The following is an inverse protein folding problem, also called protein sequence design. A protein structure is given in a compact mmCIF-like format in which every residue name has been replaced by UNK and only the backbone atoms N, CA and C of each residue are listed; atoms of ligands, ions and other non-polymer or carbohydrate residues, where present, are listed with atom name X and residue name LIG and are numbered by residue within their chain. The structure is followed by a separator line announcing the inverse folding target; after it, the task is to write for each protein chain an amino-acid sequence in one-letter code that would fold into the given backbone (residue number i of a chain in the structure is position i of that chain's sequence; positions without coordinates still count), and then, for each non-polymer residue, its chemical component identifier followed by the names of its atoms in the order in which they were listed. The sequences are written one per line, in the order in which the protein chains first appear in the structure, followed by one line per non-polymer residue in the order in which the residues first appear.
data_IF_304662936585
#
_entry.id   IF_304662936585
#
_cell.length_a   1.000
_cell.length_b   1.000
_cell.length_c   1.000
_cell.angle_alpha   90.00
_cell.angle_beta   90.00
_cell.angle_gamma   90.00
#
_symmetry.space_group_name_H-M   'P 1'
#
loop_
_entity.id
_entity.type
_entity.pdbx_description
1 polymer ?
#
# COMPACT_ATOMS: atom_id res chain seq x y z
N UNK A 1 -31.29 -12.30 12.11
CA UNK A 1 -31.34 -13.06 11.02
C UNK A 1 -29.61 -12.78 10.50
N UNK A 2 -28.71 -13.58 10.19
CA UNK A 2 -27.35 -13.51 9.62
C UNK A 2 -27.52 -12.55 8.77
N UNK A 3 -26.55 -11.48 8.63
CA UNK A 3 -27.04 -10.97 6.95
C UNK A 3 -25.63 -11.11 6.40
N UNK A 4 -25.10 -11.56 4.86
CA UNK A 4 -24.32 -11.53 4.19
C UNK A 4 -23.32 -10.67 4.37
N UNK A 5 -22.17 -11.06 4.89
CA UNK A 5 -21.08 -10.28 4.19
C UNK A 5 -20.81 -9.18 3.25
N UNK A 6 -21.03 -7.79 2.94
CA UNK A 6 -20.64 -7.26 1.86
C UNK A 6 -19.15 -7.60 1.24
N UNK A 7 -18.06 -7.31 2.18
CA UNK A 7 -16.71 -7.15 2.22
C UNK A 7 -16.13 -8.38 3.16
N UNK A 8 -15.16 -8.84 2.81
CA UNK A 8 -14.16 -9.71 3.61
C UNK A 8 -13.44 -8.66 4.71
N UNK A 9 -13.71 -9.94 5.81
CA UNK A 9 -13.62 -9.51 7.35
C UNK A 9 -11.81 -9.07 6.77
N UNK A 10 -10.79 -9.87 6.32
CA UNK A 10 -9.61 -8.82 5.77
C UNK A 10 -9.60 -7.61 5.53
N UNK A 11 -10.30 -7.43 4.21
CA UNK A 11 -10.62 -6.06 3.89
C UNK A 11 -11.26 -5.13 4.61
N UNK A 12 -11.98 -5.25 5.62
CA UNK A 12 -12.42 -4.11 6.38
C UNK A 12 -11.59 -3.85 8.03
N UNK A 13 -11.08 -5.26 8.48
CA UNK A 13 -9.97 -5.02 9.37
C UNK A 13 -8.59 -3.95 8.83
N UNK A 14 -8.34 -4.02 7.75
CA UNK A 14 -7.19 -3.21 7.03
C UNK A 14 -7.58 -2.04 6.94
N UNK A 15 -8.63 -1.71 6.58
CA UNK A 15 -9.43 -0.33 6.45
C UNK A 15 -9.33 0.35 7.68
N UNK A 16 -10.42 -0.44 8.63
CA UNK A 16 -10.34 0.30 9.99
C UNK A 16 -9.38 0.22 10.35
N UNK A 17 -7.74 -0.36 10.49
CA UNK A 17 -6.18 0.12 11.03
C UNK A 17 -6.18 1.44 10.42
N UNK A 18 -6.66 1.45 8.91
CA UNK A 18 -6.00 2.93 8.39
C UNK A 18 -6.63 3.69 8.41
N UNK A 19 -8.21 3.73 8.91
CA UNK A 19 -8.79 4.58 9.30
C UNK A 19 -8.67 5.32 10.99
N UNK A 20 -8.19 4.38 11.93
CA UNK A 20 -7.91 4.66 13.30
C UNK A 20 -6.38 5.20 13.39
N UNK A 21 -5.29 4.57 12.19
CA UNK A 21 -3.94 5.42 12.12
C UNK A 21 -4.40 7.03 11.98
N UNK A 22 -5.21 6.99 10.92
CA UNK A 22 -5.37 8.61 10.42
C UNK A 22 -6.44 9.28 10.92
N UNK A 23 -7.20 8.63 12.19
CA UNK A 23 -7.83 9.25 13.12
C UNK A 23 -7.51 10.90 13.52
N UNK A 24 -8.43 11.72 13.56
CA UNK A 24 -8.23 13.29 14.20
C UNK A 24 -7.52 13.15 15.87
N UNK A 25 -7.75 12.02 16.16
CA UNK A 25 -7.84 11.73 17.67
C UNK A 25 -6.30 11.35 17.84
N UNK A 26 -5.36 10.83 16.86
CA UNK A 26 -4.87 10.14 16.98
C UNK A 26 -3.22 11.18 16.23
N UNK A 27 -4.18 11.06 14.91
CA UNK A 27 -3.47 11.94 14.08
C UNK A 27 -3.54 13.16 13.42
N UNK A 28 -3.29 14.21 14.09
CA UNK A 28 -3.98 15.90 13.79
C UNK A 28 -4.17 16.13 12.06
N UNK A 29 -5.43 16.09 11.82
CA UNK A 29 -5.71 16.29 10.28
C UNK A 29 -4.61 17.12 9.85
N UNK A 30 -4.09 17.82 9.79
CA UNK A 30 -3.26 18.60 9.06
C UNK A 30 -1.86 17.62 8.58
N UNK A 31 -1.88 16.95 9.28
CA UNK A 31 -0.67 16.08 9.35
C UNK A 31 -0.96 15.20 8.04
N UNK A 32 -2.50 14.50 7.77
CA UNK A 32 -3.04 13.38 7.16
C UNK A 32 -3.27 14.53 5.58
N UNK A 33 -3.72 15.61 5.64
CA UNK A 33 -4.30 16.07 4.46
C UNK A 33 -3.32 17.09 4.13
N UNK A 34 -2.39 18.01 4.73
CA UNK A 34 -1.58 18.77 3.98
C UNK A 34 -0.52 18.65 2.78
N UNK A 35 -0.43 19.50 1.79
CA UNK A 35 0.48 18.85 0.70
C UNK A 35 1.96 19.50 1.12
N UNK A 36 2.27 19.75 2.26
CA UNK A 36 3.48 20.55 2.32
C UNK A 36 4.65 19.50 3.04
N UNK A 37 6.07 19.18 2.83
CA UNK A 37 6.53 18.30 3.48
C UNK A 37 6.84 18.92 5.05
N UNK A 38 6.20 20.19 5.84
CA UNK A 38 6.19 20.71 6.99
C UNK A 38 5.19 19.19 7.69
N UNK A 39 4.81 18.98 7.73
CA UNK A 39 3.79 18.10 8.40
C UNK A 39 4.90 16.69 8.97
N UNK A 40 5.20 16.82 9.95
CA UNK A 40 6.17 15.62 10.67
C UNK A 40 7.29 15.08 10.20
N UNK A 41 8.05 15.22 9.00
CA UNK A 41 9.17 14.54 8.08
C UNK A 41 10.67 15.69 8.69
N UNK A 42 9.94 16.95 8.55
CA UNK A 42 11.23 18.23 8.65
C UNK A 42 11.62 18.54 9.82
N UNK A 43 12.83 18.29 10.34
CA UNK A 43 13.60 18.53 11.51
C UNK A 43 15.06 19.36 11.02
N UNK A 44 14.91 19.87 12.21
CA UNK A 44 16.10 21.42 12.39
C UNK A 44 17.57 19.99 12.91
N UNK A 45 18.55 19.87 12.37
CA UNK A 45 19.47 19.14 12.68
C UNK A 45 20.21 19.66 13.53
N UNK A 46 20.32 20.76 13.83
CA UNK A 46 21.06 21.41 15.27
C UNK A 46 20.18 21.27 16.58
N UNK A 47 18.88 21.63 16.54
CA UNK A 47 18.00 21.32 17.82
C UNK A 47 17.33 20.22 18.37
N UNK A 48 17.09 19.66 16.71
CA UNK A 48 15.86 18.28 16.67
C UNK A 48 14.24 19.04 16.79
N UNK A 49 14.57 20.18 16.35
CA UNK A 49 12.63 20.39 16.64
C UNK A 49 12.14 20.70 15.09
N UNK A 50 11.13 20.44 14.93
CA UNK A 50 10.44 20.52 13.53
C UNK A 50 10.23 21.89 13.22
N UNK A 51 10.75 21.56 11.91
CA UNK A 51 10.49 23.03 11.20
C UNK A 51 9.33 23.28 10.32
N UNK A 52 8.96 24.41 10.25
CA UNK A 52 7.68 25.19 10.08
C UNK A 52 7.46 25.78 8.85
N UNK A 53 6.44 25.71 8.45
CA UNK A 53 6.64 26.51 6.78
C UNK A 53 6.16 27.84 7.22
N UNK A 54 6.84 29.08 6.66
CA UNK A 54 6.34 30.37 6.93
C UNK A 54 6.22 31.00 5.69
N UNK A 55 5.57 32.12 5.50
CA UNK A 55 4.91 32.89 4.59
C UNK A 55 5.82 34.40 4.71
N UNK A 56 5.53 34.95 3.62
CA UNK A 56 6.62 36.07 3.53
C UNK A 56 5.74 37.22 2.48
N UNK A 57 5.34 38.69 2.58
CA UNK A 57 5.01 39.24 1.20
C UNK A 57 3.52 38.82 1.10
N UNK A 58 2.51 38.63 1.93
CA UNK A 58 1.44 38.13 1.41
C UNK A 58 1.27 36.80 1.16
N UNK A 59 1.83 36.13 1.49
CA UNK A 59 1.78 34.42 0.28
C UNK A 59 2.99 34.03 -0.37
N UNK A 60 3.44 35.58 -1.10
CA UNK A 60 4.62 35.37 -2.58
C UNK A 60 5.99 34.45 -2.21
N UNK A 61 6.26 34.57 -1.19
CA UNK A 61 7.38 33.68 -0.47
C UNK A 61 6.84 32.67 0.41
N UNK A 62 8.14 31.00 0.23
CA UNK A 62 7.37 30.38 1.33
C UNK A 62 8.80 30.24 1.97
N UNK A 63 8.78 29.68 3.01
CA UNK A 63 10.24 29.51 3.66
C UNK A 63 9.91 28.34 4.65
N UNK A 64 11.15 27.43 4.96
CA UNK A 64 11.03 26.72 6.16
C UNK A 64 11.66 27.38 6.89
N UNK A 65 11.19 27.16 8.51
CA UNK A 65 11.66 27.89 9.40
C UNK A 65 11.63 26.67 10.69
N UNK A 66 13.12 26.77 11.38
CA UNK A 66 12.94 25.69 12.56
C UNK A 66 11.97 26.76 13.46
N UNK A 67 11.46 25.26 14.44
CA UNK A 67 9.83 25.78 14.72
C UNK A 67 10.74 26.94 16.41
N UNK A 68 12.04 25.79 16.99
CA UNK A 68 12.45 26.28 18.35
C UNK A 68 13.00 28.17 17.77
N UNK A 69 13.27 28.70 16.79
CA UNK A 69 13.56 30.02 16.56
C UNK A 69 12.25 30.87 16.37
N UNK A 70 11.26 29.92 15.68
CA UNK A 70 10.55 30.54 16.05
C UNK A 70 9.11 31.32 16.99
N UNK A 71 9.12 30.06 17.96
CA UNK A 71 8.53 30.22 19.49
C UNK A 71 9.24 30.66 20.53
N UNK A 72 10.89 30.54 20.59
CA UNK A 72 11.43 31.02 21.54
C UNK A 72 12.02 32.77 21.64
N UNK A 73 13.16 32.59 20.58
CA UNK A 73 13.87 33.93 20.20
C UNK A 73 14.78 33.51 18.85
N UNK A 74 14.81 34.85 18.26
CA UNK A 74 15.83 34.55 17.20
C UNK A 74 17.04 33.98 17.17
N UNK A 75 17.75 33.84 18.67
CA UNK A 75 19.07 33.39 18.64
C UNK A 75 18.79 32.15 18.95
N UNK A 76 17.89 31.46 19.49
CA UNK A 76 17.76 30.32 20.16
C UNK A 76 17.90 28.70 19.04
N UNK A 77 17.97 28.75 17.79
CA UNK A 77 18.95 28.16 17.02
C UNK A 77 19.24 28.77 15.60
N UNK A 78 20.59 28.89 15.46
CA UNK A 78 21.64 28.98 14.52
C UNK A 78 20.94 28.72 13.05
N UNK A 79 19.80 27.71 12.57
CA UNK A 79 19.36 27.24 11.28
C UNK A 79 18.51 28.49 10.46
N UNK A 80 19.44 28.96 9.09
CA UNK A 80 18.64 29.93 8.84
C UNK A 80 17.16 29.30 8.17
N UNK A 81 16.44 30.46 8.23
CA UNK A 81 15.11 30.23 7.24
C UNK A 81 15.65 29.59 5.69
N UNK A 82 15.13 28.59 5.06
CA UNK A 82 15.66 28.20 3.84
C UNK A 82 13.73 28.31 2.90
N UNK A 83 13.91 28.77 1.44
CA UNK A 83 13.11 28.75 0.49
C UNK A 83 12.24 27.64 0.49
N UNK A 84 11.22 27.02 0.54
CA UNK A 84 10.19 26.15 0.15
C UNK A 84 11.25 25.64 -1.09
N UNK A 85 11.05 25.69 -2.35
CA UNK A 85 11.36 24.95 -3.39
C UNK A 85 12.76 24.57 -3.52
N UNK A 86 13.76 25.56 -2.52
CA UNK A 86 14.93 25.50 -2.32
C UNK A 86 15.43 23.47 -1.37
N UNK A 87 14.75 23.84 -0.13
CA UNK A 87 14.87 22.82 0.27
C UNK A 87 14.21 21.50 -0.11
N UNK A 88 13.30 21.05 -0.68
CA UNK A 88 12.10 20.71 -1.66
C UNK A 88 12.95 19.98 -2.57
N UNK A 89 13.82 20.79 -3.13
CA UNK A 89 15.33 19.94 -4.16
C UNK A 89 16.35 19.49 -3.53
N UNK A 90 16.83 19.92 -2.43
CA UNK A 90 17.67 19.04 -1.45
C UNK A 90 17.00 17.90 -1.12
N UNK A 91 15.82 17.86 -0.61
CA UNK A 91 14.87 16.52 -0.07
C UNK A 91 15.24 15.71 -1.29
N UNK A 92 14.12 15.93 -2.45
CA UNK A 92 14.33 14.99 -3.81
C UNK A 92 15.40 14.77 -4.49
N UNK A 93 16.67 15.64 -4.01
CA UNK A 93 18.26 15.13 -5.25
C UNK A 93 18.13 13.93 -3.76
N UNK A 94 18.51 14.25 -2.70
CA UNK A 94 18.92 13.59 -1.84
C UNK A 94 18.07 12.01 -1.67
N UNK A 95 16.98 12.08 -1.44
CA UNK A 95 16.04 11.20 -1.65
C UNK A 95 16.47 9.97 -2.97
N UNK A 96 16.52 10.86 -4.33
CA UNK A 96 16.51 9.78 -5.29
C UNK A 96 18.55 9.33 -5.69
N UNK A 97 19.20 10.16 -4.48
CA UNK A 97 20.51 9.51 -4.65
C UNK A 97 20.48 8.24 -3.68
N UNK A 98 19.59 8.02 -2.55
CA UNK A 98 19.71 7.37 -1.62
C UNK A 98 18.75 6.21 -1.94
N UNK A 99 17.64 6.15 -2.88
CA UNK A 99 16.47 5.40 -3.02
C UNK A 99 16.31 4.65 -3.96
N UNK A 100 16.54 5.67 -5.65
CA UNK A 100 16.62 5.62 -6.68
C UNK A 100 17.97 4.67 -7.51
N UNK A 101 18.80 4.63 -6.60
CA UNK A 101 19.89 3.62 -6.74
C UNK A 101 19.75 1.95 -7.67
N UNK A 102 19.92 1.93 -8.88
CA UNK A 102 20.28 0.81 -8.99
C UNK A 102 20.10 -0.28 -8.33
N UNK A 103 20.99 -0.24 -7.82
CA UNK A 103 21.34 -1.27 -6.56
C UNK A 103 19.88 -2.17 -5.76
N UNK A 104 19.42 -0.69 -4.62
CA UNK A 104 18.27 -0.85 -4.20
C UNK A 104 17.49 -0.89 -4.39
N UNK A 105 17.15 -0.19 -6.31
CA UNK A 105 15.73 -0.75 -7.03
C UNK A 105 15.73 -2.16 -7.35
N UNK A 106 17.17 -3.13 -7.65
CA UNK A 106 17.48 -4.54 -7.55
C UNK A 106 17.09 -5.41 -6.23
N UNK A 107 17.39 -4.60 -5.51
CA UNK A 107 16.71 -5.11 -3.97
C UNK A 107 15.48 -4.91 -3.59
N UNK A 108 14.61 -3.97 -3.55
CA UNK A 108 13.43 -3.70 -3.75
C UNK A 108 12.83 -4.82 -4.57
N UNK A 109 12.56 -5.33 -5.72
CA UNK A 109 12.68 -6.01 -6.64
C UNK A 109 12.10 -7.34 -6.41
N UNK A 110 13.49 -7.76 -5.60
CA UNK A 110 13.78 -9.04 -5.25
C UNK A 110 12.84 -9.85 -4.01
N UNK A 111 12.38 -8.74 -2.76
CA UNK A 111 12.16 -8.44 -2.06
C UNK A 111 10.81 -8.49 -2.14
N UNK A 112 9.91 -7.94 -3.34
CA UNK A 112 8.87 -7.72 -3.90
C UNK A 112 8.35 -9.18 -4.37
N UNK A 113 9.40 -9.77 -5.54
CA UNK A 113 8.98 -10.72 -5.84
C UNK A 113 8.89 -12.14 -4.97
N UNK A 114 9.80 -12.15 -3.78
CA UNK A 114 9.68 -12.64 -2.35
C UNK A 114 8.04 -12.99 -2.19
N UNK A 115 7.83 -11.72 -1.69
CA UNK A 115 7.04 -11.69 -1.19
C UNK A 115 5.31 -11.78 -1.77
N UNK A 116 5.44 -11.73 -3.45
CA UNK A 116 4.65 -12.06 -4.38
C UNK A 116 5.12 -13.80 -4.65
N UNK A 117 5.80 -14.52 -4.88
CA UNK A 117 5.85 -16.31 -4.56
C UNK A 117 5.60 -16.76 -3.35
N UNK A 118 5.47 -16.01 -2.09
CA UNK A 118 5.08 -16.58 -0.86
C UNK A 118 3.42 -15.77 -0.55
N UNK A 119 2.95 -15.06 -1.33
CA UNK A 119 1.27 -14.77 -1.51
C UNK A 119 1.18 -15.88 -2.33
N UNK A 120 1.43 -15.93 -4.04
CA UNK A 120 0.67 -16.97 -4.97
C UNK A 120 1.04 -18.29 -4.87
N UNK A 121 2.09 -18.70 -3.78
CA UNK A 121 1.82 -20.23 -3.82
C UNK A 121 0.79 -20.43 -2.04
N UNK A 122 0.59 -19.58 -1.00
CA UNK A 122 -0.20 -19.75 -0.39
C UNK A 122 -2.00 -19.75 -1.12
N UNK A 123 -2.42 -18.87 -2.06
CA UNK A 123 -3.03 -18.81 -3.43
C UNK A 123 -3.02 -20.21 -4.35
N UNK A 124 -2.65 -20.35 -4.17
CA UNK A 124 -2.33 -21.99 -5.09
C UNK A 124 -2.48 -23.06 -4.68
N UNK A 125 -2.29 -22.75 -2.77
CA UNK A 125 -2.87 -24.02 -1.99
C UNK A 125 -4.08 -23.97 -2.07
N UNK A 126 -4.71 -23.05 -1.31
CA UNK A 126 -6.17 -22.47 -1.35
C UNK A 126 -7.41 -22.66 -2.99
N UNK A 127 -6.68 -23.10 -4.38
CA UNK A 127 -6.96 -23.18 -5.41
C UNK A 127 -6.84 -24.80 -5.46
N UNK A 128 -5.79 -25.69 -4.86
CA UNK A 128 -5.78 -26.75 -5.13
C UNK A 128 -6.85 -27.66 -4.05
N UNK A 129 -7.09 -26.95 -2.59
CA UNK A 129 -7.85 -27.16 -1.93
C UNK A 129 -9.30 -27.45 -2.36
N UNK A 130 -9.53 -26.27 -3.18
CA UNK A 130 -10.73 -25.84 -3.93
C UNK A 130 -11.26 -26.62 -4.69
N UNK A 131 -10.19 -27.26 -5.68
CA UNK A 131 -10.27 -28.07 -6.79
C UNK A 131 -10.52 -29.43 -6.10
N UNK A 132 -10.24 -29.99 -5.08
CA UNK A 132 -10.31 -30.93 -4.74
C UNK A 132 -11.43 -31.36 -4.46
N UNK A 133 -12.11 -30.13 -3.53
CA UNK A 133 -13.60 -29.93 -2.94
C UNK A 133 -14.72 -30.21 -4.25
N UNK A 134 -13.99 -29.87 -5.08
CA UNK A 134 -14.86 -29.53 -6.19
C UNK A 134 -14.91 -30.91 -6.97
N UNK A 135 -13.94 -31.93 -6.86
CA UNK A 135 -14.09 -33.30 -7.57
C UNK A 135 -14.87 -34.23 -6.60
N UNK A 136 -14.65 -34.23 -5.36
CA UNK A 136 -15.68 -34.60 -4.61
C UNK A 136 -17.03 -34.10 -4.72
N UNK A 137 -17.44 -32.74 -4.58
CA UNK A 137 -18.83 -32.62 -5.31
C UNK A 137 -19.59 -33.19 -6.21
N UNK A 138 -18.37 -33.51 -7.49
CA UNK A 138 -18.84 -33.90 -8.76
C UNK A 138 -18.84 -35.39 -8.63
N UNK A 139 -17.97 -36.23 -8.15
CA UNK A 139 -18.02 -37.12 -7.88
C UNK A 139 -19.60 -37.88 -6.94
N UNK A 140 -19.97 -36.87 -5.46
CA UNK A 140 -21.26 -37.32 -5.20
C UNK A 140 -22.36 -36.71 -5.69
N UNK A 141 -22.35 -35.59 -6.73
CA UNK A 141 -23.99 -36.07 -7.82
C UNK A 141 -23.64 -36.85 -8.34
N UNK A 142 -22.55 -37.40 -9.38
CA UNK A 142 -22.90 -38.81 -10.44
C UNK A 142 -23.05 -39.87 -9.19
N UNK A 143 -23.28 -40.29 -8.38
CA UNK A 143 -23.19 -41.57 -7.12
C UNK A 143 -24.60 -40.86 -7.14
N UNK A 144 -25.62 -39.63 -6.77
CA UNK A 144 -26.55 -39.72 -6.87
C UNK A 144 -27.43 -39.89 -7.98
N UNK A 145 -26.37 -39.45 -9.05
CA UNK A 145 -27.07 -39.59 -10.35
C UNK A 145 -27.47 -41.16 -10.82
N UNK A 146 -26.23 -41.63 -10.34
CA UNK A 146 -26.26 -43.42 -11.02
C UNK A 146 -27.52 -44.33 -9.46
N UNK A 147 -27.41 -43.43 -8.44
CA UNK A 147 -28.84 -44.83 -7.58
C UNK A 147 -30.10 -43.94 -7.65
N UNK A 148 -30.19 -42.67 -8.46
CA UNK A 148 -31.89 -42.67 -9.58
C UNK A 148 -31.88 -43.90 -10.87
N UNK A 149 -30.83 -43.57 -11.42
CA UNK A 149 -30.63 -44.34 -12.66
C UNK A 149 -30.92 -45.82 -12.22
N UNK A 150 -30.83 -46.00 -11.33
CA UNK A 150 -31.00 -47.79 -11.00
C UNK A 150 -32.34 -47.56 -10.03
N UNK A 151 -33.23 -46.99 -9.96
CA UNK A 151 -33.83 -47.23 -9.09
C UNK A 151 -33.94 -47.39 -7.62
N UNK A 152 -32.69 -46.94 -7.16
CA UNK A 152 -32.10 -47.56 -5.68
C UNK A 152 -32.66 -46.22 -4.67
N UNK A 153 -32.79 -45.35 -5.02
CA UNK A 153 -33.40 -44.25 -4.37
C UNK A 153 -35.06 -43.63 -4.78
N UNK A 154 -36.18 -43.24 -3.96
CA UNK A 154 -37.52 -42.71 -4.82
C UNK A 154 -37.00 -41.12 -4.93
N UNK A 155 -37.62 -40.90 -5.54
CA UNK A 155 -37.32 -39.02 -6.60
C UNK A 155 -38.34 -38.61 -5.73
N UNK A 156 -37.72 -38.03 -3.71
CA UNK A 156 -38.41 -37.57 -3.31
C UNK A 156 -37.80 -36.17 -2.55
N UNK A 157 -39.02 -35.41 -1.70
CA UNK A 157 -38.58 -33.68 -1.25
C UNK A 157 -37.39 -34.13 -0.88
N UNK A 158 -36.65 -34.72 -0.19
CA UNK A 158 -35.62 -35.07 0.31
C UNK A 158 -34.30 -35.34 -0.24
N UNK A 159 -34.49 -36.62 -1.70
CA UNK A 159 -33.62 -36.19 -2.77
C UNK A 159 -33.25 -35.00 -3.18
N UNK A 160 -34.51 -34.08 -3.62
CA UNK A 160 -34.25 -32.69 -4.17
C UNK A 160 -33.87 -31.80 -3.26
N UNK A 161 -33.79 -31.53 -2.06
CA UNK A 161 -33.28 -30.87 -1.45
C UNK A 161 -31.64 -30.73 -0.91
N UNK A 162 -31.16 -32.55 -1.47
CA UNK A 162 -30.03 -32.81 -1.25
C UNK A 162 -29.08 -32.85 -2.94
N UNK A 163 -29.70 -32.55 -3.96
CA UNK A 163 -29.62 -32.54 -5.19
C UNK A 163 -28.96 -30.96 -5.23
N UNK A 164 -30.07 -30.11 -4.98
CA UNK A 164 -29.93 -28.81 -4.97
C UNK A 164 -28.61 -28.52 -3.91
N UNK A 165 -28.60 -28.82 -2.58
CA UNK A 165 -27.74 -28.48 -2.01
C UNK A 165 -25.88 -28.69 -2.39
N UNK A 166 -26.23 -30.16 -2.78
CA UNK A 166 -24.86 -30.40 -4.15
C UNK A 166 -24.66 -29.25 -4.60
N UNK A 167 -25.64 -29.13 -5.44
CA UNK A 167 -25.17 -27.69 -6.78
C UNK A 167 -24.75 -26.72 -6.25
N UNK A 168 -25.36 -25.97 -4.92
CA UNK A 168 -25.13 -24.36 -4.56
C UNK A 168 -24.08 -24.70 -4.06
N UNK A 169 -23.40 -25.88 -3.42
CA UNK A 169 -22.08 -26.03 -3.16
C UNK A 169 -21.06 -25.98 -4.20
N UNK A 170 -21.54 -26.38 -5.35
CA UNK A 170 -20.31 -26.38 -6.47
C UNK A 170 -20.49 -25.27 -7.07
N UNK A 171 -21.50 -24.46 -7.13
CA UNK A 171 -21.35 -23.53 -7.94
C UNK A 171 -20.69 -22.02 -6.97
N UNK A 172 -21.04 -22.33 -5.72
CA UNK A 172 -19.96 -21.10 -4.64
C UNK A 172 -18.41 -21.46 -5.00
N UNK A 173 -18.23 -22.95 -4.89
CA UNK A 173 -16.48 -23.60 -4.85
C UNK A 173 -16.21 -23.20 -6.55
N UNK A 174 -16.68 -22.96 -7.60
CA UNK A 174 -16.55 -22.63 -8.59
C UNK A 174 -16.35 -21.03 -8.80
N UNK A 175 -17.53 -19.96 -7.95
CA UNK A 175 -17.17 -18.84 -7.54
C UNK A 175 -15.82 -18.81 -7.07
N UNK A 176 -15.46 -19.43 -5.91
CA UNK A 176 -14.23 -18.80 -5.13
C UNK A 176 -13.02 -19.33 -5.68
N UNK A 177 -12.69 -20.66 -6.77
CA UNK A 177 -11.92 -20.37 -7.38
C UNK A 177 -11.83 -19.63 -8.33
N UNK A 178 -12.55 -18.65 -9.00
CA UNK A 178 -12.25 -17.88 -9.57
C UNK A 178 -12.19 -16.58 -9.13
N UNK A 179 -12.70 -16.32 -7.89
CA UNK A 179 -12.36 -15.09 -6.95
C UNK A 179 -10.64 -15.11 -6.85
N UNK A 180 -10.44 -16.63 -6.33
CA UNK A 180 -9.07 -16.81 -6.21
C UNK A 180 -7.81 -16.60 -6.86
N UNK A 181 -8.07 -16.76 -8.41
CA UNK A 181 -7.10 -16.19 -9.60
C UNK A 181 -7.26 -15.16 -10.02
N UNK A 182 -8.14 -15.01 -9.90
CA UNK A 182 -8.28 -12.81 -10.01
C UNK A 182 -7.27 -12.23 -9.25
N UNK A 183 -7.19 -12.49 -8.11
CA UNK A 183 -6.16 -12.03 -7.00
C UNK A 183 -4.67 -12.17 -7.11
N UNK A 184 -4.86 -13.35 -8.09
CA UNK A 184 -2.90 -13.92 -8.48
C UNK A 184 -2.49 -13.16 -9.29
N UNK A 185 -3.33 -12.54 -10.63
CA UNK A 185 -2.79 -12.28 -11.95
C UNK A 185 -1.91 -10.70 -11.55
N UNK A 186 -1.13 -10.34 -10.72
CA UNK A 186 0.23 -9.60 -10.69
C UNK A 186 0.92 -9.83 -11.69
N UNK A 187 1.35 -9.43 -13.06
CA UNK A 187 2.42 -9.74 -13.71
C UNK A 187 4.02 -8.46 -13.25
N UNK A 188 4.23 -9.23 -12.10
CA UNK A 188 5.64 -8.80 -11.87
C UNK A 188 6.46 -9.46 -12.06
N UNK A 189 6.29 -10.98 -12.63
CA UNK A 189 7.23 -11.43 -13.29
C UNK A 189 8.00 -10.68 -14.25
N UNK A 190 6.96 -9.82 -15.27
CA UNK A 190 7.38 -8.99 -16.43
C UNK A 190 8.71 -8.05 -16.37
N UNK A 191 8.45 -7.89 -14.94
CA UNK A 191 9.57 -6.78 -14.11
C UNK A 191 11.14 -7.01 -14.56
N UNK A 192 11.92 -6.83 -15.33
CA UNK A 192 13.09 -6.61 -15.78
C UNK A 192 13.88 -5.81 -15.45
N UNK A 193 15.50 -6.03 -14.66
CA UNK A 193 16.31 -4.93 -14.43
C UNK A 193 16.39 -3.97 -15.47
N UNK A 194 16.71 -3.95 -16.65
CA UNK A 194 16.14 -3.08 -17.65
C UNK A 194 14.84 -2.08 -17.84
N UNK A 195 14.04 -2.52 -17.24
CA UNK A 195 12.64 -1.98 -17.02
C UNK A 195 12.78 -0.85 -15.75
N UNK A 196 13.91 -1.37 -15.01
CA UNK A 196 13.65 -0.58 -13.72
C UNK A 196 14.70 0.63 -13.42
N UNK A 197 16.06 -0.25 -14.30
CA UNK A 197 16.83 1.32 -14.72
C UNK A 197 16.39 2.40 -15.21
N UNK A 198 15.53 1.85 -16.63
CA UNK A 198 14.47 3.14 -16.83
C UNK A 198 13.51 3.45 -16.24
N UNK A 199 12.89 3.04 -14.85
CA UNK A 199 12.13 3.65 -14.34
C UNK A 199 12.06 4.56 -13.37
N UNK A 200 13.84 3.82 -12.75
CA UNK A 200 14.40 4.86 -11.73
C UNK A 200 14.70 5.88 -12.41
N UNK A 201 15.77 6.25 -13.60
CA UNK A 201 16.04 7.25 -14.50
C UNK A 201 14.90 8.24 -14.35
N UNK A 202 13.56 7.78 -14.86
CA UNK A 202 12.09 8.72 -15.24
C UNK A 202 11.51 9.27 -14.04
N UNK A 203 11.39 8.10 -13.02
CA UNK A 203 10.96 8.23 -11.47
C UNK A 203 12.45 9.56 -11.37
N UNK A 204 13.44 9.86 -11.29
CA UNK A 204 14.34 10.92 -10.58
C UNK A 204 14.24 12.03 -11.86
N UNK A 205 13.95 11.78 -13.17
CA UNK A 205 13.72 13.36 -13.52
C UNK A 205 11.86 13.78 -13.23
N UNK A 206 11.49 12.82 -13.13
CA UNK A 206 9.92 13.70 -12.99
C UNK A 206 10.02 13.97 -10.95
N UNK A 207 10.65 13.22 -10.27
CA UNK A 207 10.25 14.01 -9.16
C UNK A 207 11.97 15.14 -8.75
N UNK A 208 12.21 15.57 -9.92
CA UNK A 208 13.13 17.20 -9.90
C UNK A 208 12.44 18.12 -10.80
N UNK A 209 11.72 17.59 -11.50
CA UNK A 209 11.07 18.73 -12.44
C UNK A 209 9.41 19.32 -11.90
N UNK A 210 9.13 18.54 -11.19
CA UNK A 210 8.03 18.98 -10.49
C UNK A 210 7.47 18.57 -9.33
N UNK A 211 7.78 19.27 -8.06
CA UNK A 211 7.77 19.07 -6.80
C UNK A 211 6.24 19.20 -6.38
N UNK A 212 5.13 18.21 -6.64
CA UNK A 212 3.80 18.29 -6.65
C UNK A 212 3.49 17.72 -5.35
N UNK A 213 2.37 18.04 -4.98
CA UNK A 213 2.04 17.22 -3.27
C UNK A 213 1.67 15.26 -3.37
N UNK A 214 1.58 15.09 -4.62
CA UNK A 214 2.11 13.39 -4.90
C UNK A 214 3.55 12.95 -4.60
N UNK A 215 4.39 13.92 -4.45
CA UNK A 215 6.19 13.75 -4.20
C UNK A 215 6.21 13.16 -2.31
N UNK A 216 5.40 14.27 -1.79
CA UNK A 216 5.35 14.25 -0.58
C UNK A 216 4.75 12.44 0.05
N UNK A 217 3.69 12.35 -0.57
CA UNK A 217 2.80 11.09 0.27
C UNK A 217 4.41 9.57 -0.34
N UNK A 218 4.21 9.83 -1.67
CA UNK A 218 5.45 8.83 -1.74
C UNK A 218 6.88 8.69 -0.72
N UNK A 219 7.25 9.99 -0.21
CA UNK A 219 8.56 10.50 0.89
C UNK A 219 8.20 9.37 2.03
N UNK A 220 7.16 9.67 2.54
CA UNK A 220 6.54 8.99 3.94
C UNK A 220 6.39 7.61 3.75
N UNK A 221 6.65 6.64 2.77
CA UNK A 221 6.99 5.74 2.46
C UNK A 221 8.44 4.89 3.24
N UNK A 222 9.39 6.15 2.37
CA UNK A 222 10.62 5.67 2.53
C UNK A 222 11.61 6.04 3.24
N UNK A 223 10.95 7.23 4.04
CA UNK A 223 11.79 7.91 4.89
C UNK A 223 10.95 8.44 6.30
N UNK A 224 11.74 8.20 7.21
CA UNK A 224 11.17 8.68 8.21
C UNK A 224 11.39 9.43 8.80
N UNK A 225 12.45 10.34 8.72
CA UNK A 225 12.76 11.62 9.19
C UNK A 225 13.94 12.53 8.10
N UNK A 226 13.80 13.76 8.24
CA UNK A 226 14.34 14.18 7.36
C UNK A 226 15.26 15.98 8.37
N UNK A 227 16.26 15.68 8.10
CA UNK A 227 17.03 16.60 8.94
C UNK A 227 17.79 17.79 8.24
N UNK A 228 17.73 18.92 8.32
CA UNK A 228 18.17 20.32 7.93
C UNK A 228 19.40 20.71 8.59
N UNK A 229 20.29 21.47 8.27
CA UNK A 229 21.51 21.70 8.86
C UNK A 229 21.86 23.40 8.74
N UNK A 230 20.98 23.40 7.69
CA UNK A 230 21.55 25.04 7.04
C UNK A 230 22.42 24.33 5.96
N UNK A 231 22.64 23.83 5.73
CA UNK A 231 23.01 23.65 4.40
C UNK A 231 23.00 22.32 3.41
N UNK A 232 23.14 20.92 4.09
CA UNK A 232 22.82 20.06 3.53
C UNK A 232 21.59 19.18 4.39
N UNK A 233 20.86 17.94 3.59
CA UNK A 233 19.73 17.42 3.92
C UNK A 233 20.67 15.94 4.52
N UNK A 234 19.89 15.26 6.03
CA UNK A 234 20.22 14.06 6.19
C UNK A 234 18.67 13.65 6.19
N UNK A 235 18.74 12.50 5.93
CA UNK A 235 17.67 11.16 5.60
C UNK A 235 18.05 9.74 5.95
#
# INVERSE_FOLDING_TARGET
MAVDPILDKQVFEAVEQKRHSRSPQVTPGRLVSSPTLRTGLLRCANCGAAMTAATGKGGRYRYYKCNTRISQHSTACTTPAVSMPKLDGLVLAAFADKVLTPERLREMLREMKTHLKNTHGRQDEVIRGLQWELGELELATNRLYEAVEKDLLPMDNMLRKRAQKLKARRDAVLVEIAGARRQGEMPVAMLSAKQMDVFGAALRVRLTDSPSGATKRYLRQFVGEIRFDGKRVVM
#
